data_IF_032781222211
#
_entry.id   IF_032781222211
#
_cell.length_a   1.000
_cell.length_b   1.000
_cell.length_c   1.000
_cell.angle_alpha   90.00
_cell.angle_beta   90.00
_cell.angle_gamma   90.00
#
_symmetry.space_group_name_H-M   'P 1'
#
loop_
_entity.id
_entity.type
_entity.pdbx_description
1 polymer ?
#
# COMPACT_ATOMS: atom_id res chain seq x y z
N UNK A 1 4.79 -6.46 13.59
CA UNK A 1 4.28 -6.91 12.22
C UNK A 1 4.31 -5.95 10.99
N UNK A 2 4.63 -5.69 9.86
CA UNK A 2 5.00 -5.04 8.93
C UNK A 2 3.49 -4.94 8.20
N UNK A 3 2.34 -4.22 7.51
CA UNK A 3 1.44 -4.26 7.25
C UNK A 3 1.90 -3.46 5.68
N UNK A 4 1.59 -4.84 4.40
CA UNK A 4 1.74 -4.46 3.41
C UNK A 4 0.74 -4.18 2.92
N UNK A 5 -0.03 -3.31 1.93
CA UNK A 5 -0.84 -2.88 1.16
C UNK A 5 -0.39 -3.06 -0.58
N UNK A 6 -1.56 -3.34 -1.33
CA UNK A 6 -1.37 -4.07 -2.31
C UNK A 6 -2.31 -3.02 -3.72
N UNK A 7 -1.70 -2.22 -4.75
CA UNK A 7 -2.83 -1.68 -5.80
C UNK A 7 -3.70 -0.84 -4.83
N UNK A 8 -3.04 -0.08 -4.23
CA UNK A 8 -3.83 1.15 -3.44
C UNK A 8 -4.86 1.87 -4.76
N UNK A 9 -4.39 2.19 -5.74
CA UNK A 9 -5.16 2.77 -6.87
C UNK A 9 -6.16 2.04 -7.40
N UNK A 10 -6.77 0.46 -6.73
CA UNK A 10 -7.44 0.03 -7.32
C UNK A 10 -9.04 0.04 -5.94
N UNK A 11 -9.86 -0.40 -6.07
CA UNK A 11 -11.23 -0.43 -5.01
C UNK A 11 -10.33 -1.57 -4.45
N UNK A 12 -9.83 -3.40 -4.53
CA UNK A 12 -9.30 -4.11 -4.06
C UNK A 12 -8.62 -3.33 -2.79
N UNK A 13 -7.52 -2.64 -3.38
CA UNK A 13 -6.64 -2.21 -2.30
C UNK A 13 -7.21 -1.06 -1.37
N UNK A 14 -8.01 -0.42 -1.70
CA UNK A 14 -8.73 0.55 -0.86
C UNK A 14 -9.78 -0.32 0.19
N UNK A 15 -9.89 -1.48 -0.52
CA UNK A 15 -10.86 -2.33 0.48
C UNK A 15 -10.09 -3.24 1.48
N UNK A 16 -8.37 -3.32 1.44
CA UNK A 16 -7.45 -3.84 2.21
C UNK A 16 -7.05 -2.98 3.06
N UNK A 17 -7.51 -1.60 2.94
CA UNK A 17 -7.22 -0.61 4.15
C UNK A 17 -8.36 0.03 5.27
N UNK A 18 -9.59 -0.60 3.75
CA UNK A 18 -10.98 -0.26 5.31
C UNK A 18 -10.71 -1.50 5.92
N UNK A 19 -10.71 -2.57 5.74
CA UNK A 19 -10.58 -3.93 6.43
C UNK A 19 -9.62 -3.87 7.57
N UNK A 20 -8.55 -2.90 7.08
CA UNK A 20 -7.30 -3.03 8.42
C UNK A 20 -7.73 -1.53 9.04
N UNK A 21 -8.37 -0.29 8.73
CA UNK A 21 -8.60 0.09 9.58
C UNK A 21 -9.64 0.00 10.68
N UNK A 22 -10.25 -1.15 10.03
CA UNK A 22 -11.85 -1.61 11.26
C UNK A 22 -11.25 -1.71 12.57
N UNK A 23 -11.44 -0.89 13.51
CA UNK A 23 -11.11 -0.34 14.42
C UNK A 23 -10.22 0.07 14.81
N UNK A 24 -9.20 0.89 14.29
CA UNK A 24 -8.31 1.77 14.40
C UNK A 24 -8.36 3.23 13.28
N UNK A 25 -7.96 4.12 13.74
CA UNK A 25 -7.70 5.49 13.53
C UNK A 25 -7.04 5.91 12.97
N UNK A 26 -5.45 5.13 12.93
CA UNK A 26 -4.64 5.31 11.49
C UNK A 26 -3.74 4.08 11.36
N UNK A 27 -2.67 3.97 10.79
CA UNK A 27 -2.42 2.42 10.31
C UNK A 27 -1.78 2.08 11.12
N UNK A 28 -0.50 2.86 11.83
CA UNK A 28 0.13 2.02 12.78
C UNK A 28 -0.12 2.15 14.36
N UNK A 29 -1.31 3.14 14.53
CA UNK A 29 -1.91 3.12 15.93
C UNK A 29 -2.59 4.84 16.08
N UNK A 30 -2.43 5.06 17.47
CA UNK A 30 -3.54 6.28 17.59
C UNK A 30 -3.58 7.90 17.34
N UNK A 31 -1.98 8.02 16.53
CA UNK A 31 -1.46 8.99 15.97
C UNK A 31 -1.00 9.33 14.65
N UNK A 32 -1.12 10.41 13.85
CA UNK A 32 -0.76 10.20 12.40
C UNK A 32 0.59 10.31 12.41
N UNK A 33 1.29 8.61 11.51
CA UNK A 33 2.31 8.55 11.39
C UNK A 33 3.11 8.68 10.21
N UNK A 34 4.50 8.63 9.68
CA UNK A 34 4.77 8.19 8.73
C UNK A 34 4.51 7.10 7.80
N UNK A 35 3.28 5.75 8.33
CA UNK A 35 3.08 4.98 7.68
C UNK A 35 1.64 5.54 6.79
N UNK A 36 0.46 6.33 7.82
CA UNK A 36 -0.17 6.84 7.43
C UNK A 36 0.29 7.72 6.09
N UNK A 37 1.14 9.05 5.89
CA UNK A 37 1.37 10.27 4.99
C UNK A 37 2.17 8.39 3.78
N UNK A 38 2.37 7.50 3.71
CA UNK A 38 2.89 6.60 2.61
C UNK A 38 2.10 6.00 2.01
N UNK A 39 0.41 5.82 2.82
CA UNK A 39 -0.43 5.12 2.40
C UNK A 39 -1.24 5.85 1.79
N UNK A 40 -1.32 7.27 2.20
CA UNK A 40 -2.66 8.22 1.48
C UNK A 40 -1.50 8.63 0.38
N UNK A 41 -0.17 9.04 0.30
CA UNK A 41 0.33 9.30 -1.10
C UNK A 41 -0.08 8.22 -1.85
N UNK A 42 -0.32 7.13 -1.75
CA UNK A 42 -0.58 5.92 -2.67
C UNK A 42 -2.01 5.67 -3.17
N UNK A 43 -2.95 6.29 -2.06
CA UNK A 43 -4.30 6.17 -2.51
C UNK A 43 -4.28 7.89 -3.40
N UNK A 44 -4.61 7.78 -4.27
CA UNK A 44 -4.43 8.90 -5.03
C UNK A 44 -5.71 9.52 -5.39
N UNK A 45 -7.08 9.11 -4.80
CA UNK A 45 -8.35 9.57 -4.58
C UNK A 45 -8.81 9.60 -3.40
N UNK A 46 -10.34 10.14 -2.57
CA UNK A 46 -10.53 9.72 -1.62
C UNK A 46 -11.38 8.61 -1.94
N UNK A 47 -11.30 7.91 -0.98
CA UNK A 47 -12.25 6.45 -1.31
C UNK A 47 -13.89 6.52 -1.23
N UNK A 48 -14.74 6.14 -2.16
CA UNK A 48 -15.95 6.17 -2.14
C UNK A 48 -16.72 6.23 -1.01
N UNK A 49 -17.74 6.84 -0.58
CA UNK A 49 -18.22 6.61 0.85
C UNK A 49 -18.62 4.93 1.21
N UNK A 50 -18.34 3.80 0.03
CA UNK A 50 -18.71 2.26 0.58
C UNK A 50 -17.72 2.00 1.42
N UNK A 51 -16.92 2.79 1.71
CA UNK A 51 -15.66 2.61 2.61
C UNK A 51 -15.50 3.74 3.49
N UNK A 52 -16.64 3.41 4.70
CA UNK A 52 -16.40 4.61 5.71
C UNK A 52 -14.95 5.10 6.74
N UNK A 53 -14.34 3.73 6.90
CA UNK A 53 -13.36 3.61 7.27
C UNK A 53 -11.98 4.51 7.02
N UNK A 54 -11.62 4.23 5.67
CA UNK A 54 -10.93 4.59 4.58
C UNK A 54 -11.02 5.77 4.21
N UNK A 55 -12.68 6.26 3.80
CA UNK A 55 -12.86 7.61 3.83
C UNK A 55 -12.22 9.07 4.61
N UNK A 56 -13.09 8.19 6.16
CA UNK A 56 -12.57 9.45 7.50
C UNK A 56 -11.23 9.41 7.95
N UNK A 57 -10.26 8.63 7.50
CA UNK A 57 -9.16 8.24 7.64
C UNK A 57 -8.69 9.18 6.70
N UNK A 58 -8.00 9.31 5.39
CA UNK A 58 -7.70 10.03 4.47
C UNK A 58 -8.69 11.47 4.66
N UNK A 59 -9.54 11.35 5.01
CA UNK A 59 -9.67 13.32 5.92
C UNK A 59 -8.91 13.89 6.89
N UNK A 60 -9.06 12.81 7.86
CA UNK A 60 -8.42 13.15 9.08
C UNK A 60 -6.89 13.26 8.18
N UNK A 61 -5.91 12.59 7.57
CA UNK A 61 -4.60 12.74 7.08
C UNK A 61 -4.44 14.11 6.36
N UNK A 62 -5.39 14.30 5.72
CA UNK A 62 -5.63 15.34 4.45
C UNK A 62 -5.65 16.66 5.46
N UNK A 63 -6.61 17.02 6.49
CA UNK A 63 -6.78 17.76 7.29
C UNK A 63 -5.32 18.12 8.31
N UNK A 64 -4.54 17.39 8.64
CA UNK A 64 -3.34 17.33 8.97
C UNK A 64 -2.35 17.86 8.69
N UNK A 65 -1.80 17.12 7.22
CA UNK A 65 -1.33 17.66 6.40
C UNK A 65 -1.73 18.94 5.82
N UNK A 66 -2.73 19.43 5.92
CA UNK A 66 -3.09 21.18 5.38
C UNK A 66 -2.49 21.64 5.99
N UNK A 67 -2.38 21.55 7.46
CA UNK A 67 -1.95 22.45 8.40
C UNK A 67 -0.52 22.46 8.57
N UNK A 68 -0.24 21.42 8.31
CA UNK A 68 1.48 21.48 8.07
C UNK A 68 2.37 22.00 7.29
N UNK A 69 1.34 21.63 5.78
CA UNK A 69 1.89 21.94 4.76
C UNK A 69 0.72 22.70 4.01
N UNK A 70 0.44 23.93 4.18
CA UNK A 70 -0.64 24.88 3.31
C UNK A 70 -0.37 24.90 2.17
N UNK A 71 -0.96 24.55 0.68
CA UNK A 71 -0.92 24.53 -0.97
C UNK A 71 -1.49 23.14 -1.30
N UNK A 72 -1.46 23.47 -2.58
CA UNK A 72 -1.98 22.34 -3.81
C UNK A 72 -0.68 22.00 -4.45
N UNK A 73 -0.77 20.33 -4.21
CA UNK A 73 0.63 20.04 -5.23
C UNK A 73 0.46 20.40 -6.72
N UNK A 74 1.38 20.90 -7.25
CA UNK A 74 1.06 21.45 -8.81
C UNK A 74 1.00 20.63 -9.47
N UNK A 75 1.75 19.53 -9.87
CA UNK A 75 2.63 18.80 -10.72
C UNK A 75 2.65 17.58 -10.86
N UNK A 76 3.05 16.81 -8.98
CA UNK A 76 3.42 15.50 -8.96
C UNK A 76 2.00 14.37 -8.28
N UNK A 77 2.05 13.44 -9.26
CA UNK A 77 1.31 12.52 -8.89
C UNK A 77 2.17 11.40 -9.10
N UNK A 78 1.75 10.32 -8.09
CA UNK A 78 2.58 9.04 -8.24
C UNK A 78 1.77 7.85 -9.03
N UNK A 79 1.98 7.50 -10.12
CA UNK A 79 1.53 6.46 -10.63
C UNK A 79 2.25 5.23 -10.00
N UNK A 80 0.94 4.62 -10.04
CA UNK A 80 1.08 2.87 -9.76
C UNK A 80 1.79 1.95 -10.30
N UNK A 81 2.92 2.24 -10.43
CA UNK A 81 4.20 1.25 -11.17
C UNK A 81 4.25 -0.19 -9.86
N UNK A 82 2.74 -1.24 -9.59
CA UNK A 82 3.69 -2.02 -9.37
C UNK A 82 3.99 -2.99 -10.16
N UNK A 83 5.36 -2.67 -10.48
CA UNK A 83 6.28 -4.08 -10.65
C UNK A 83 6.81 -5.00 -9.24
N UNK A 84 6.12 -5.83 -9.59
CA UNK A 84 6.07 -7.07 -8.63
C UNK A 84 7.39 -7.57 -9.34
N UNK A 85 8.62 -7.13 -8.20
CA UNK A 85 9.36 -7.77 -8.28
C UNK A 85 9.53 -10.05 -8.62
N UNK A 86 9.60 -10.00 -9.43
CA UNK A 86 9.28 -11.49 -9.99
C UNK A 86 11.01 -12.44 -9.29
N UNK A 87 10.79 -12.61 -8.20
CA UNK A 87 11.50 -13.26 -7.27
C UNK A 87 11.76 -14.91 -8.92
N UNK A 88 12.77 -14.83 -9.75
CA UNK A 88 13.02 -15.88 -10.25
C UNK A 88 13.46 -16.41 -9.50
N UNK A 89 12.36 -17.77 -9.41
CA UNK A 89 13.17 -18.79 -8.79
C UNK A 89 13.38 -19.43 -10.41
N UNK A 90 15.02 -19.78 -10.20
CA UNK A 90 15.30 -20.49 -11.58
C UNK A 90 15.18 -22.08 -11.09
N UNK A 91 14.37 -22.60 -11.60
CA UNK A 91 14.11 -24.00 -12.12
C UNK A 91 15.24 -24.62 -12.92
N UNK A 92 16.14 -25.36 -11.37
CA UNK A 92 17.47 -25.95 -12.38
C UNK A 92 16.53 -27.40 -12.66
N UNK A 93 17.13 -27.82 -14.08
CA UNK A 93 16.59 -28.27 -14.81
C UNK A 93 16.68 -29.96 -14.04
N UNK A 94 16.09 -30.48 -14.09
CA UNK A 94 15.78 -32.12 -13.35
C UNK A 94 17.17 -32.99 -14.19
N UNK A 95 17.59 -32.42 -15.26
CA UNK A 95 18.96 -33.47 -15.95
C UNK A 95 20.12 -33.80 -14.83
N UNK A 96 20.24 -32.71 -14.05
CA UNK A 96 21.70 -32.79 -13.26
C UNK A 96 21.57 -33.66 -12.27
N UNK A 97 20.71 -34.30 -11.55
CA UNK A 97 20.64 -35.32 -10.49
C UNK A 97 20.71 -36.52 -10.92
N UNK A 98 20.77 -36.75 -12.76
CA UNK A 98 20.85 -38.32 -13.09
C UNK A 98 22.52 -38.33 -13.32
N UNK A 99 23.60 -37.05 -13.42
CA UNK A 99 24.79 -37.13 -13.94
C UNK A 99 25.63 -37.71 -12.39
N UNK A 100 25.16 -37.52 -11.04
CA UNK A 100 26.04 -37.70 -9.82
C UNK A 100 25.10 -39.44 -9.31
N UNK A 101 24.64 -40.04 -10.08
CA UNK A 101 24.43 -41.39 -9.79
C UNK A 101 25.00 -42.48 -10.26
N UNK A 102 25.82 -41.96 -11.16
CA UNK A 102 27.02 -43.03 -12.12
C UNK A 102 28.45 -42.67 -11.29
N UNK A 103 28.83 -41.95 -10.05
CA UNK A 103 30.60 -41.91 -10.06
C UNK A 103 30.32 -42.93 -8.75
#
# INVERSE_FOLDING_TARGET
MAVTFSDLHTEQGVKSVEEHLAGKTYISGDQLSVDDVKVYAAVVEKPSDAFPNASKWYDCVASQLAKSFPGKAVGVSIGGSATTSAQAEVPLPESLILYLLCY
#
